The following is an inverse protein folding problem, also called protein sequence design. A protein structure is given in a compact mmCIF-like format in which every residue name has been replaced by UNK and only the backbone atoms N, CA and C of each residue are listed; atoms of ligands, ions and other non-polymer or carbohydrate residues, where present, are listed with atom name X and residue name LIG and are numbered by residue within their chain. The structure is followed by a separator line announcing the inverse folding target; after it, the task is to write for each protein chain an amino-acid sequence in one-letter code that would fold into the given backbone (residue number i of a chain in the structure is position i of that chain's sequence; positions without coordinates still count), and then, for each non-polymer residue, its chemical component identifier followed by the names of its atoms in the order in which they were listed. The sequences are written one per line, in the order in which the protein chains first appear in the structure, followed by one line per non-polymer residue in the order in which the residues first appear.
data_IF_279591431340
#
_entry.id   IF_279591431340
#
_cell.length_a   1.000
_cell.length_b   1.000
_cell.length_c   1.000
_cell.angle_alpha   90.00
_cell.angle_beta   90.00
_cell.angle_gamma   90.00
#
_symmetry.space_group_name_H-M   'P 1'
#
loop_
_entity.id
_entity.type
_entity.pdbx_description
1 polymer ?
#
# COMPACT_ATOMS: atom_id res chain seq x y z
N UNK A 1 2.41 -6.00 5.59
CA UNK A 1 2.05 -7.01 6.36
C UNK A 1 2.17 -6.62 7.77
N UNK A 2 3.09 -5.84 8.22
CA UNK A 2 3.47 -5.24 9.66
C UNK A 2 1.66 -4.09 10.34
N UNK A 3 0.62 -4.21 9.16
CA UNK A 3 -0.67 -3.86 10.28
C UNK A 3 -1.81 -4.83 10.21
N UNK A 4 -1.68 -5.96 9.92
CA UNK A 4 -2.52 -7.36 10.41
C UNK A 4 -2.33 -7.09 11.56
N UNK A 5 -3.90 -7.40 12.27
CA UNK A 5 -4.48 -7.37 13.76
C UNK A 5 -5.57 -8.10 13.57
N UNK A 6 -5.55 -9.35 14.79
CA UNK A 6 -6.53 -10.30 15.10
C UNK A 6 -7.54 -9.83 14.59
N UNK A 7 -8.51 -8.62 14.55
CA UNK A 7 -9.65 -8.24 14.23
C UNK A 7 -9.75 -7.94 12.80
N UNK A 8 -9.24 -7.73 11.98
CA UNK A 8 -8.62 -7.41 10.25
C UNK A 8 -7.83 -8.23 9.61
N UNK A 9 -7.55 -9.69 10.24
CA UNK A 9 -7.02 -10.56 9.46
C UNK A 9 -7.84 -11.11 8.81
N UNK A 10 -9.43 -11.63 9.25
CA UNK A 10 -10.17 -12.92 8.16
C UNK A 10 -10.41 -11.12 7.39
N UNK A 11 -10.79 -10.28 7.19
CA UNK A 11 -10.64 -9.21 6.28
C UNK A 11 -9.95 -9.18 4.95
N UNK A 12 -8.24 -9.35 5.93
CA UNK A 12 -7.51 -9.28 4.50
C UNK A 12 -7.19 -10.92 4.22
N UNK A 13 -7.71 -11.84 4.26
CA UNK A 13 -7.64 -13.01 3.32
C UNK A 13 -6.31 -13.22 4.13
N UNK A 14 -6.24 -13.72 5.56
CA UNK A 14 -4.74 -14.07 5.78
C UNK A 14 -5.38 -15.60 7.46
N UNK A 15 -5.07 -16.56 7.18
CA UNK A 15 -5.29 -17.53 7.99
C UNK A 15 -4.80 -17.47 9.22
N UNK A 16 -3.98 -16.73 9.58
CA UNK A 16 -2.95 -16.11 10.75
C UNK A 16 -2.38 -14.95 11.00
N UNK A 17 -1.57 -14.38 11.72
CA UNK A 17 -0.85 -13.09 12.10
C UNK A 17 0.87 -13.79 11.47
N UNK A 18 0.94 -13.05 10.19
CA UNK A 18 2.24 -14.21 9.90
C UNK A 18 3.52 -13.10 10.93
N UNK A 19 4.81 -14.04 11.06
CA UNK A 19 5.44 -13.37 11.37
C UNK A 19 6.69 -12.80 10.55
N UNK A 20 6.29 -11.17 10.29
CA UNK A 20 6.54 -10.37 9.20
C UNK A 20 8.02 -10.63 8.87
N UNK A 21 8.91 -10.45 10.03
CA UNK A 21 10.27 -10.46 10.06
C UNK A 21 11.12 -11.87 9.49
N UNK A 22 9.99 -13.02 10.20
CA UNK A 22 10.78 -14.15 9.46
C UNK A 22 10.23 -14.91 8.07
N UNK A 23 9.32 -13.88 7.65
CA UNK A 23 8.26 -14.03 5.99
C UNK A 23 9.14 -12.75 5.25
N UNK A 24 9.91 -12.21 5.90
CA UNK A 24 10.53 -11.49 4.98
C UNK A 24 12.49 -11.93 4.79
N UNK A 25 12.46 -12.64 5.69
CA UNK A 25 14.22 -13.57 5.46
C UNK A 25 14.04 -14.64 4.95
N UNK A 26 12.78 -14.96 5.16
CA UNK A 26 12.32 -15.89 3.73
C UNK A 26 12.34 -16.23 2.38
N UNK A 27 11.62 -15.03 2.24
CA UNK A 27 11.16 -14.00 1.05
C UNK A 27 12.62 -14.00 0.29
N UNK A 28 13.62 -13.23 1.39
CA UNK A 28 15.06 -12.80 0.69
C UNK A 28 16.14 -13.57 0.30
N UNK A 29 15.73 -14.49 1.07
CA UNK A 29 16.70 -15.97 0.76
C UNK A 29 15.99 -16.73 -0.08
N UNK A 30 14.84 -16.85 -0.86
CA UNK A 30 14.31 -17.33 -2.14
C UNK A 30 14.57 -16.44 -3.09
N UNK A 31 14.50 -14.98 -3.18
CA UNK A 31 14.82 -14.09 -4.36
C UNK A 31 16.88 -14.48 -4.19
N UNK A 32 17.64 -14.71 -3.45
CA UNK A 32 18.60 -14.44 -3.37
C UNK A 32 18.77 -15.98 -4.30
N UNK A 33 18.00 -17.33 -4.13
CA UNK A 33 18.39 -18.45 -4.80
C UNK A 33 18.26 -18.43 -5.96
N UNK A 34 17.16 -17.39 -6.43
CA UNK A 34 16.79 -17.50 -7.56
C UNK A 34 18.27 -16.76 -8.51
N UNK A 35 18.44 -15.63 -7.58
CA UNK A 35 19.50 -14.92 -8.46
C UNK A 35 20.64 -15.74 -8.76
N UNK A 36 21.07 -16.40 -7.93
CA UNK A 36 22.28 -17.37 -7.71
C UNK A 36 22.23 -18.37 -8.48
N UNK A 37 21.23 -18.37 -9.20
CA UNK A 37 20.66 -19.14 -10.61
C UNK A 37 21.10 -18.37 -12.03
N UNK A 38 21.49 -17.13 -11.80
CA UNK A 38 21.23 -16.10 -12.97
C UNK A 38 19.84 -16.13 -13.42
N UNK A 39 18.94 -15.83 -12.19
CA UNK A 39 17.43 -15.51 -12.88
C UNK A 39 16.98 -14.25 -12.31
N UNK A 40 16.95 -13.04 -13.23
CA UNK A 40 16.79 -11.89 -12.89
C UNK A 40 15.49 -11.28 -11.99
N UNK A 41 15.14 -11.11 -10.52
CA UNK A 41 14.46 -11.15 -9.68
C UNK A 41 14.03 -9.56 -9.72
N UNK A 42 13.02 -9.50 -10.44
CA UNK A 42 12.28 -7.66 -10.02
C UNK A 42 11.35 -7.98 -8.83
N UNK A 43 11.61 -6.95 -7.71
CA UNK A 43 11.05 -6.81 -6.86
C UNK A 43 9.80 -5.82 -6.89
N UNK A 44 8.49 -5.85 -6.91
CA UNK A 44 7.26 -5.34 -6.76
C UNK A 44 7.53 -4.17 -6.55
N UNK A 45 7.89 -3.81 -5.24
CA UNK A 45 8.50 -2.54 -4.26
C UNK A 45 8.83 -1.70 -4.58
N UNK A 46 10.29 -2.43 -5.88
CA UNK A 46 11.27 -1.26 -6.41
C UNK A 46 10.86 -0.59 -7.74
N UNK A 47 9.89 -1.88 -8.28
CA UNK A 47 9.19 -1.14 -9.74
C UNK A 47 8.22 -0.46 -9.13
N UNK A 48 7.35 -0.08 -8.60
CA UNK A 48 6.76 0.43 -8.25
C UNK A 48 7.05 2.24 -7.86
N UNK A 49 8.46 1.95 -7.11
CA UNK A 49 8.82 2.88 -6.48
C UNK A 49 9.91 3.78 -7.54
N UNK A 50 10.28 2.94 -8.69
CA UNK A 50 10.58 3.90 -9.68
C UNK A 50 9.44 4.39 -11.03
N UNK A 51 8.08 3.60 -10.90
CA UNK A 51 7.46 3.97 -12.00
C UNK A 51 6.42 5.46 -11.14
N UNK A 52 6.76 5.50 -9.88
CA UNK A 52 5.71 6.60 -9.41
C UNK A 52 6.79 7.94 -9.42
N UNK A 53 8.14 7.97 -10.12
CA UNK A 53 9.00 8.73 -10.26
C UNK A 53 8.07 9.57 -11.78
N UNK A 54 7.16 8.68 -12.35
CA UNK A 54 6.47 9.22 -13.63
C UNK A 54 5.30 10.37 -12.88
N UNK A 55 4.90 11.91 -13.20
CA UNK A 55 4.14 12.47 -12.63
C UNK A 55 2.23 11.59 -12.61
N UNK A 56 2.57 11.06 -14.36
CA UNK A 56 1.56 10.55 -14.70
C UNK A 56 0.68 9.31 -13.79
N UNK A 57 1.98 8.61 -13.68
CA UNK A 57 1.67 6.91 -12.89
C UNK A 57 1.41 7.32 -10.99
N UNK A 58 2.34 8.32 -10.57
CA UNK A 58 2.02 8.98 -9.42
C UNK A 58 0.51 9.61 -9.69
N UNK A 59 0.00 10.12 -10.22
CA UNK A 59 -1.31 10.64 -10.35
C UNK A 59 -2.55 9.25 -10.48
N UNK A 60 -1.88 8.15 -11.77
CA UNK A 60 -3.03 7.14 -11.54
C UNK A 60 -3.00 6.53 -10.20
N UNK A 61 -1.72 6.30 -9.55
CA UNK A 61 -1.97 5.65 -8.16
C UNK A 61 -2.66 5.97 -6.85
N UNK A 62 -1.98 7.56 -6.97
CA UNK A 62 -2.90 8.16 -5.92
C UNK A 62 -4.92 7.83 -6.28
N UNK A 63 -4.90 8.09 -7.24
CA UNK A 63 -6.43 8.14 -7.80
C UNK A 63 -7.28 7.08 -7.36
N UNK A 64 -6.27 5.50 -7.65
CA UNK A 64 -6.70 4.55 -7.40
C UNK A 64 -7.09 4.27 -5.82
N UNK A 65 -6.20 4.76 -4.98
CA UNK A 65 -6.37 4.67 -3.61
C UNK A 65 -7.09 4.98 -2.56
N UNK A 66 -7.31 6.17 -3.32
CA UNK A 66 -8.34 7.22 -2.47
C UNK A 66 -9.85 7.47 -3.09
N UNK A 67 -10.45 6.83 -2.31
CA UNK A 67 -11.64 6.98 -2.26
C UNK A 67 -12.82 7.91 -1.74
N UNK A 68 -13.28 8.73 -2.60
CA UNK A 68 -13.66 9.98 -2.48
C UNK A 68 -15.38 9.52 -1.91
N UNK A 69 -15.71 8.11 -2.50
CA UNK A 69 -17.07 8.24 -1.81
C UNK A 69 -16.94 7.84 -0.27
N UNK A 70 -16.05 7.10 0.35
CA UNK A 70 -15.73 7.29 1.81
C UNK A 70 -15.54 7.85 2.45
N UNK A 71 -14.66 8.88 1.79
CA UNK A 71 -13.74 9.94 2.86
C UNK A 71 -14.70 10.63 2.99
N UNK A 72 -15.47 11.62 1.87
CA UNK A 72 -15.91 12.63 1.70
C UNK A 72 -14.84 13.59 0.68
N UNK A 73 -15.72 14.25 -0.14
CA UNK A 73 -14.46 15.17 -0.55
C UNK A 73 -13.55 15.78 -0.65
N UNK A 74 -13.81 16.67 0.67
CA UNK A 74 -13.22 17.40 1.31
C UNK A 74 -11.39 16.64 1.79
N UNK A 75 -12.10 15.63 2.54
CA UNK A 75 -10.81 14.83 3.13
C UNK A 75 -10.34 13.50 1.93
N UNK A 76 -10.30 13.70 1.15
CA UNK A 76 -10.38 12.79 -0.20
C UNK A 76 -9.29 13.87 -1.06
N UNK A 77 -9.91 15.00 -0.89
CA UNK A 77 -8.62 16.07 -1.82
C UNK A 77 -7.28 16.56 -0.62
N UNK A 78 -7.43 16.69 0.61
CA UNK A 78 -6.42 16.69 1.24
C UNK A 78 -5.60 15.50 1.53
N UNK A 79 -5.92 14.08 1.52
CA UNK A 79 -5.35 12.87 1.17
C UNK A 79 -4.52 12.97 -0.37
N UNK A 80 -5.40 13.34 -0.81
CA UNK A 80 -4.54 13.62 -2.59
C UNK A 80 -3.14 14.40 -2.59
N UNK A 81 -3.56 15.54 -1.70
CA UNK A 81 -2.12 16.77 -1.86
C UNK A 81 -1.30 16.16 -0.73
N UNK A 82 -1.83 15.91 0.15
CA UNK A 82 -0.70 14.64 0.96
C UNK A 82 0.09 14.11 0.67
N UNK A 83 -0.37 12.87 -0.38
CA UNK A 83 -0.02 11.63 -1.02
C UNK A 83 0.78 12.28 -2.29
N UNK A 84 0.56 13.38 -2.74
CA UNK A 84 1.39 14.21 -3.77
C UNK A 84 2.75 14.50 -3.43
N UNK A 85 2.97 15.13 -2.28
CA UNK A 85 4.09 15.60 -1.59
C UNK A 85 5.16 14.56 -1.38
N UNK A 86 4.76 13.32 -1.17
CA UNK A 86 5.37 12.11 -0.78
C UNK A 86 6.88 11.72 -1.59
N UNK A 87 7.94 11.70 -1.45
CA UNK A 87 8.67 11.17 -2.15
C UNK A 87 8.36 9.95 -2.66
N UNK A 88 9.21 9.26 -3.84
CA UNK A 88 8.38 8.01 -3.97
C UNK A 88 7.88 6.82 -3.97
N UNK A 89 9.24 6.59 -2.91
CA UNK A 89 9.44 5.39 -1.84
C UNK A 89 8.32 5.25 -0.92
N UNK A 90 8.35 6.39 -0.20
CA UNK A 90 6.98 7.11 0.89
C UNK A 90 5.79 6.32 0.07
N UNK A 91 5.71 7.06 -1.08
CA UNK A 91 4.38 6.72 -1.44
C UNK A 91 4.04 5.19 -2.17
N UNK A 92 5.25 4.78 -2.43
CA UNK A 92 4.87 3.39 -2.57
C UNK A 92 4.44 2.29 -1.15
N UNK A 93 5.24 2.67 -0.49
CA UNK A 93 5.03 2.35 1.03
C UNK A 93 3.79 2.76 1.48
N UNK A 94 2.89 3.72 1.33
CA UNK A 94 1.75 4.25 2.05
C UNK A 94 0.57 3.36 0.98
N UNK A 95 0.70 3.46 -0.88
CA UNK A 95 0.09 2.58 -1.63
C UNK A 95 0.13 0.87 -1.50
N UNK A 96 0.99 0.35 -0.80
CA UNK A 96 0.90 -1.08 -0.79
C UNK A 96 0.47 -1.35 1.08
N UNK A 97 1.17 -0.49 1.89
CA UNK A 97 1.21 -1.10 3.27
C UNK A 97 -0.24 -0.35 3.94
N UNK A 98 -0.84 0.33 3.24
CA UNK A 98 -2.07 1.21 3.91
C UNK A 98 -1.34 2.30 4.71
N UNK A 99 -2.48 3.06 5.61
CA UNK A 99 -2.56 4.26 5.98
C UNK A 99 -3.34 4.41 7.08
N UNK A 100 -3.45 4.82 8.41
CA UNK A 100 -4.15 4.70 9.21
C UNK A 100 -4.80 6.57 9.51
N UNK A 101 -5.69 6.94 9.94
CA UNK A 101 -5.86 8.38 10.28
C UNK A 101 -4.84 9.08 11.27
N UNK A 102 -4.73 8.29 12.40
CA UNK A 102 -3.92 8.94 12.77
C UNK A 102 -2.10 9.23 12.15
N UNK A 103 -1.67 8.86 10.75
CA UNK A 103 -0.96 9.19 10.22
C UNK A 103 -0.96 10.55 9.52
N UNK A 104 -2.49 10.63 8.94
CA UNK A 104 -2.55 12.23 8.67
C UNK A 104 -2.05 13.32 9.28
N UNK A 105 -1.19 14.61 8.87
CA UNK A 105 -0.33 15.60 9.11
C UNK A 105 -1.72 15.96 10.02
N UNK A 106 -1.09 16.74 10.99
CA UNK A 106 -2.07 17.72 11.87
C UNK A 106 -2.66 18.77 11.20
N UNK A 107 -2.05 19.32 10.15
CA UNK A 107 -2.50 20.09 9.24
C UNK A 107 -4.10 19.85 8.38
N UNK A 108 -4.57 19.02 8.19
CA UNK A 108 -5.33 18.11 7.63
C UNK A 108 -6.37 19.19 8.08
N UNK A 109 -7.21 19.48 7.42
CA UNK A 109 -8.74 20.59 8.42
C UNK A 109 -9.53 19.38 8.50
N UNK A 110 -9.12 18.21 9.65
CA UNK A 110 -10.11 17.56 9.91
C UNK A 110 -10.47 17.56 11.23
N UNK A 111 -10.94 18.55 11.59
CA UNK A 111 -11.75 18.97 12.83
C UNK A 111 -12.90 19.74 11.99
N UNK A 112 -12.93 19.27 10.64
CA UNK A 112 -14.25 19.49 10.27
C UNK A 112 -14.94 18.55 9.54
N UNK A 113 -13.83 17.32 9.46
CA UNK A 113 -14.51 16.22 8.50
C UNK A 113 -15.30 15.28 9.29
N UNK A 114 -16.87 15.37 9.44
CA UNK A 114 -17.40 14.41 10.25
C UNK A 114 -16.52 13.05 9.95
N UNK A 115 -16.50 12.59 8.91
CA UNK A 115 -16.02 11.27 8.71
C UNK A 115 -14.70 10.78 9.60
N UNK A 116 -13.67 12.00 9.72
CA UNK A 116 -12.64 11.89 11.04
C UNK A 116 -12.57 11.49 11.57
N UNK A 117 -13.81 12.30 12.30
CA UNK A 117 -14.82 11.94 13.89
C UNK A 117 -15.48 10.87 14.56
N UNK A 118 -15.70 9.91 13.43
CA UNK A 118 -16.90 8.89 13.34
C UNK A 118 -15.38 7.81 13.59
N UNK A 119 -14.03 8.23 12.56
CA UNK A 119 -13.65 6.61 12.70
C UNK A 119 -12.60 6.88 14.00
N UNK A 120 -12.24 5.31 14.30
CA UNK A 120 -11.20 5.17 15.06
C UNK A 120 -9.80 5.46 14.47
N UNK A 121 -8.66 5.89 15.48
CA UNK A 121 -7.59 6.14 15.43
C UNK A 121 -6.66 4.47 14.60
N UNK A 122 -7.11 3.54 14.68
CA UNK A 122 -6.49 3.02 14.07
C UNK A 122 -7.48 2.30 12.60
N UNK A 123 -8.14 3.50 12.72
CA UNK A 123 -8.83 2.60 10.88
C UNK A 123 -8.08 3.19 9.57
N UNK A 124 -7.99 2.72 8.44
CA UNK A 124 -7.68 2.83 7.36
C UNK A 124 -8.60 4.02 6.66
N UNK A 125 -7.40 5.22 6.30
CA UNK A 125 -7.62 5.94 5.12
C UNK A 125 -7.13 5.62 3.76
N UNK A 126 -6.17 4.69 3.99
CA UNK A 126 -6.01 3.71 2.55
C UNK A 126 -5.18 2.58 3.04
N UNK A 127 -6.55 1.40 2.72
CA UNK A 127 -6.52 0.10 2.87
C UNK A 127 -4.93 -0.48 2.67
N UNK A 128 -4.67 -1.75 3.33
CA UNK A 128 -3.64 -2.31 3.63
C UNK A 128 -3.43 -3.46 2.50
N UNK A 129 -2.64 -3.44 1.18
CA UNK A 129 -3.03 -4.99 0.06
C UNK A 129 -1.96 -5.84 0.52
N UNK A 130 -2.14 -6.43 1.53
CA UNK A 130 -0.99 -7.27 2.29
C UNK A 130 -0.74 -8.80 1.01
N UNK A 131 -1.94 -9.04 0.14
CA UNK A 131 -2.00 -9.86 -0.80
C UNK A 131 -0.52 -9.44 -2.07
N UNK A 132 -0.24 -8.55 -1.83
CA UNK A 132 0.93 -7.99 -2.67
C UNK A 132 2.42 -9.17 -2.73
N UNK A 133 1.86 -9.85 -2.29
CA UNK A 133 3.55 -10.73 -1.96
C UNK A 133 3.10 -12.15 -2.62
N UNK A 134 1.81 -12.23 -3.24
CA UNK A 134 1.07 -13.52 -4.26
C UNK A 134 1.42 -12.59 -5.67
N UNK A 135 2.20 -12.47 -6.02
CA UNK A 135 2.28 -11.57 -7.19
C UNK A 135 1.83 -12.24 -8.71
N UNK A 136 1.29 -13.73 -8.20
CA UNK A 136 0.33 -14.43 -9.51
C UNK A 136 -0.58 -14.04 -9.54
N UNK A 137 -1.53 -13.79 -9.20
CA UNK A 137 -3.06 -13.34 -8.99
C UNK A 137 -3.26 -12.21 -9.40
N UNK A 138 -2.41 -10.98 -9.43
CA UNK A 138 -2.95 -9.24 -9.81
C UNK A 138 -2.07 -9.27 -11.25
N UNK A 139 -1.18 -10.46 -11.69
CA UNK A 139 -1.15 -10.14 -13.38
C UNK A 139 -0.88 -11.55 -13.91
N UNK A 140 -0.74 -11.63 -15.05
CA UNK A 140 -0.30 -13.07 -15.61
C UNK A 140 0.52 -12.33 -17.39
N UNK A 141 1.74 -13.16 -17.69
CA UNK A 141 2.30 -13.07 -18.80
C UNK A 141 1.59 -14.21 -19.71
N UNK A 142 0.82 -13.78 -20.65
CA UNK A 142 1.07 -14.43 -21.79
C UNK A 142 1.96 -14.33 -22.65
N UNK A 143 2.14 -15.27 -23.45
CA UNK A 143 3.63 -15.57 -23.90
C UNK A 143 3.09 -14.68 -25.75
N UNK A 144 3.92 -13.92 -26.57
CA UNK A 144 3.82 -13.50 -28.00
C UNK A 144 2.76 -14.87 -28.85
N UNK A 145 1.72 -14.87 -29.23
CA UNK A 145 1.21 -15.09 -30.46
C UNK A 145 2.48 -15.43 -31.48
#
# INVERSE_FOLDING_TARGET
MRRLTPRNNDQLLFDGLPWVARAQEEHDAFAELLRSRGVEVLLLSDLLTEALNSGAARMQGIAAAVDDRRLGLPLAQELSAYLRSLDPASLARVLTAGMTFTELPSSTQADVSLVRRMHHAADFVIEPLPNLVFTRDSSIWIGPE
#
